data_IF_718856972267
#
_entry.id   IF_718856972267
#
_cell.length_a   1.000
_cell.length_b   1.000
_cell.length_c   1.000
_cell.angle_alpha   90.00
_cell.angle_beta   90.00
_cell.angle_gamma   90.00
#
_symmetry.space_group_name_H-M   'P 1'
#
loop_
_entity.id
_entity.type
_entity.pdbx_description
1 polymer ?
#
# COMPACT_ATOMS: atom_id res chain seq x y z
N UNK A 1 6.32 -30.61 -39.42
CA UNK A 1 7.30 -29.71 -41.00
C UNK A 1 7.34 -28.21 -40.68
N UNK A 2 8.28 -27.96 -40.70
CA UNK A 2 8.60 -26.00 -41.70
C UNK A 2 7.85 -25.13 -40.74
N UNK A 3 7.78 -23.99 -40.96
CA UNK A 3 9.66 -23.51 -40.75
C UNK A 3 9.38 -22.01 -40.55
N UNK A 4 10.41 -21.15 -40.37
CA UNK A 4 10.67 -19.52 -40.13
C UNK A 4 10.26 -18.81 -41.51
N UNK A 5 9.83 -17.42 -41.20
CA UNK A 5 10.69 -16.03 -41.60
C UNK A 5 9.60 -14.88 -41.78
N UNK A 6 9.47 -13.89 -41.07
CA UNK A 6 10.62 -13.48 -41.04
C UNK A 6 10.45 -12.47 -42.37
N UNK A 7 10.00 -10.89 -42.37
CA UNK A 7 11.17 -10.23 -43.53
C UNK A 7 9.77 -9.03 -44.10
N UNK A 8 10.06 -7.99 -43.55
CA UNK A 8 9.79 -6.38 -44.93
C UNK A 8 8.68 -5.43 -44.69
N UNK A 9 9.60 -4.40 -44.05
CA UNK A 9 8.86 -2.95 -44.43
C UNK A 9 8.43 -2.60 -45.79
N UNK A 10 7.57 -1.66 -45.95
CA UNK A 10 7.32 -1.06 -47.51
C UNK A 10 6.54 0.22 -47.17
N UNK A 11 7.27 1.50 -46.66
CA UNK A 11 6.90 2.79 -47.27
C UNK A 11 7.10 3.17 -48.24
N UNK A 12 6.04 3.92 -49.29
CA UNK A 12 5.91 4.77 -50.38
C UNK A 12 6.68 6.29 -50.44
N UNK A 13 7.36 6.29 -51.55
CA UNK A 13 7.89 7.43 -51.97
C UNK A 13 6.74 7.96 -52.81
N UNK A 14 6.78 9.19 -52.82
CA UNK A 14 6.40 10.63 -53.77
C UNK A 14 6.94 11.55 -53.98
N UNK A 15 7.59 12.03 -55.32
CA UNK A 15 8.15 12.92 -55.82
C UNK A 15 7.54 13.64 -56.23
N UNK A 16 7.95 14.90 -56.37
CA UNK A 16 7.72 16.35 -57.16
C UNK A 16 7.64 17.62 -56.66
N UNK A 17 8.84 18.42 -56.73
CA UNK A 17 9.60 18.96 -58.42
C UNK A 17 10.29 19.80 -57.91
N UNK A 18 11.54 20.07 -58.65
CA UNK A 18 12.47 21.50 -58.89
C UNK A 18 12.24 22.61 -59.81
N UNK A 19 11.75 23.47 -59.46
CA UNK A 19 12.05 24.87 -60.42
C UNK A 19 13.69 25.25 -60.07
N UNK A 20 13.77 25.62 -60.95
CA UNK A 20 15.16 26.68 -61.23
C UNK A 20 14.98 28.36 -61.43
N UNK A 21 15.26 28.90 -60.51
CA UNK A 21 15.65 30.65 -60.65
C UNK A 21 16.64 30.45 -60.81
N UNK A 22 17.63 30.92 -61.03
CA UNK A 22 18.87 31.75 -61.32
C UNK A 22 19.03 33.26 -60.88
N UNK A 23 19.30 33.68 -59.55
CA UNK A 23 19.86 35.03 -59.56
C UNK A 23 20.23 35.19 -58.29
N UNK A 24 21.89 35.97 -59.30
CA UNK A 24 22.71 36.95 -58.41
C UNK A 24 22.35 37.70 -57.15
N UNK A 25 22.44 37.51 -55.67
CA UNK A 25 22.73 38.14 -55.14
C UNK A 25 24.03 38.43 -54.31
N UNK A 26 24.83 39.57 -53.58
CA UNK A 26 25.63 39.47 -53.25
C UNK A 26 25.80 39.33 -51.71
N UNK A 27 26.96 37.88 -51.75
CA UNK A 27 27.15 37.38 -50.08
C UNK A 27 27.39 38.59 -49.09
N UNK A 28 26.81 38.87 -48.27
CA UNK A 28 27.35 39.63 -46.43
C UNK A 28 27.47 38.19 -46.01
N UNK A 29 28.85 38.31 -45.54
CA UNK A 29 28.99 37.50 -44.62
C UNK A 29 28.83 37.68 -42.69
N UNK A 30 27.64 36.37 -42.74
CA UNK A 30 26.83 36.36 -41.30
C UNK A 30 27.75 35.38 -40.67
N UNK A 31 28.16 35.86 -39.55
CA UNK A 31 28.76 34.98 -39.01
C UNK A 31 28.22 34.68 -37.96
N UNK A 32 27.47 32.96 -38.02
CA UNK A 32 26.70 32.34 -36.89
C UNK A 32 26.95 32.24 -35.64
N UNK A 33 26.47 32.89 -34.43
CA UNK A 33 26.83 32.75 -33.32
C UNK A 33 26.37 31.51 -33.00
N UNK A 34 28.04 30.72 -32.58
CA UNK A 34 27.68 28.77 -32.03
C UNK A 34 27.16 28.94 -31.22
N UNK A 35 26.02 28.03 -30.95
CA UNK A 35 25.08 28.15 -30.29
C UNK A 35 25.83 28.01 -28.58
N UNK A 36 25.99 28.65 -27.75
CA UNK A 36 26.28 28.43 -26.15
C UNK A 36 25.53 27.44 -25.87
N UNK A 37 25.73 25.54 -26.02
CA UNK A 37 24.95 25.08 -24.77
C UNK A 37 25.15 25.69 -23.41
N UNK A 38 24.48 26.08 -22.77
CA UNK A 38 23.84 26.26 -21.24
C UNK A 38 23.35 24.57 -21.02
N UNK A 39 24.47 24.32 -20.34
CA UNK A 39 24.24 23.32 -19.39
C UNK A 39 23.32 23.44 -18.64
N UNK A 40 22.26 22.88 -19.00
CA UNK A 40 20.76 23.35 -17.34
C UNK A 40 21.52 23.09 -16.53
N UNK A 41 21.80 23.71 -15.31
CA UNK A 41 21.92 23.16 -13.51
C UNK A 41 21.07 22.35 -13.73
N UNK A 42 21.79 20.92 -13.04
CA UNK A 42 21.67 19.31 -12.41
C UNK A 42 20.92 20.38 -11.12
N UNK A 43 19.56 20.27 -11.10
CA UNK A 43 18.53 20.55 -9.86
C UNK A 43 19.22 19.18 -8.93
N UNK A 44 19.96 19.63 -7.87
CA UNK A 44 20.41 19.04 -6.76
C UNK A 44 19.14 18.47 -6.39
N UNK A 45 19.82 16.80 -6.10
CA UNK A 45 18.72 15.56 -5.43
C UNK A 45 18.12 16.08 -4.34
N UNK A 46 16.35 15.97 -4.54
CA UNK A 46 15.29 16.44 -3.44
C UNK A 46 15.85 15.37 -2.09
N UNK A 47 16.35 16.21 -1.37
CA UNK A 47 16.47 15.82 0.40
C UNK A 47 15.47 16.33 1.24
N UNK A 48 14.89 15.25 1.97
CA UNK A 48 14.18 15.34 3.57
C UNK A 48 14.56 15.49 4.65
N UNK A 49 13.75 16.12 5.54
CA UNK A 49 13.94 16.01 6.86
C UNK A 49 13.39 15.01 7.27
N UNK A 50 13.52 14.71 8.74
CA UNK A 50 12.78 13.80 9.66
C UNK A 50 11.45 14.10 9.77
N UNK A 51 10.89 15.03 9.70
CA UNK A 51 9.61 15.65 10.32
C UNK A 51 9.17 15.34 8.88
N UNK A 52 8.89 15.52 7.56
CA UNK A 52 8.64 15.28 6.29
C UNK A 52 8.89 13.99 6.31
N UNK A 53 9.87 12.85 6.04
CA UNK A 53 9.69 11.73 6.48
C UNK A 53 8.44 11.18 7.19
N UNK A 54 8.75 11.55 8.91
CA UNK A 54 7.58 10.76 9.51
C UNK A 54 6.28 11.32 9.31
N UNK A 55 5.86 12.67 8.41
CA UNK A 55 4.78 12.96 8.50
C UNK A 55 4.01 12.23 6.94
N UNK A 56 4.76 12.03 6.01
CA UNK A 56 4.64 11.27 4.41
C UNK A 56 4.17 9.57 4.93
N UNK A 57 4.72 9.23 6.27
CA UNK A 57 4.46 7.70 6.97
C UNK A 57 3.59 7.94 7.63
N UNK A 58 3.18 8.35 8.58
CA UNK A 58 1.79 8.86 9.07
C UNK A 58 0.87 8.64 8.21
N UNK A 59 0.79 9.60 7.16
CA UNK A 59 -0.44 9.49 6.59
C UNK A 59 -0.59 8.85 5.60
N UNK A 60 0.42 7.74 5.30
CA UNK A 60 0.47 6.71 4.36
C UNK A 60 -0.34 5.36 5.73
N UNK A 61 0.13 5.23 6.56
CA UNK A 61 -0.78 4.67 8.40
C UNK A 61 -2.42 5.02 7.91
N UNK A 62 -2.30 5.90 8.45
CA UNK A 62 -4.26 6.43 8.08
C UNK A 62 -5.08 6.07 7.15
N UNK A 63 -4.12 6.36 6.07
CA UNK A 63 -5.03 5.62 4.70
C UNK A 63 -4.94 4.50 4.65
N UNK A 64 -4.07 3.56 4.59
CA UNK A 64 -4.12 2.26 4.72
C UNK A 64 -4.90 1.89 5.54
N UNK A 65 -5.49 2.06 6.76
CA UNK A 65 -5.85 1.42 7.63
C UNK A 65 -7.36 2.26 7.33
N UNK A 66 -7.75 3.10 6.76
CA UNK A 66 -8.85 3.08 5.46
C UNK A 66 -9.19 1.96 4.86
N UNK A 67 -8.32 1.74 3.85
CA UNK A 67 -8.54 0.70 3.29
C UNK A 67 -8.59 -0.49 3.25
N UNK A 68 -8.01 -0.51 4.38
CA UNK A 68 -8.05 -2.27 5.06
C UNK A 68 -9.33 -2.50 5.71
N UNK A 69 -10.07 -1.44 6.48
CA UNK A 69 -11.22 -2.06 7.23
C UNK A 69 -12.28 -1.65 6.35
N UNK A 70 -11.83 -0.61 4.92
CA UNK A 70 -13.15 -0.37 4.19
C UNK A 70 -13.01 -2.58 3.73
N UNK A 71 -12.02 -2.76 3.00
CA UNK A 71 -11.92 -3.77 2.58
C UNK A 71 -12.59 -5.29 3.64
N UNK A 72 -12.00 -5.27 5.21
CA UNK A 72 -12.73 -5.76 6.40
C UNK A 72 -14.08 -5.61 6.48
N UNK A 73 -14.27 -4.42 6.50
CA UNK A 73 -16.17 -4.48 6.55
C UNK A 73 -16.95 -5.10 4.72
N UNK A 74 -16.34 -4.98 3.97
CA UNK A 74 -16.85 -5.33 2.29
C UNK A 74 -17.22 -7.03 2.46
N UNK A 75 -15.47 -8.08 3.06
CA UNK A 75 -16.20 -9.40 3.29
C UNK A 75 -16.81 -9.87 4.53
N UNK A 76 -16.24 -8.86 5.24
CA UNK A 76 -17.69 -9.14 6.90
C UNK A 76 -18.83 -9.01 6.74
N UNK A 77 -19.30 -8.09 5.87
CA UNK A 77 -20.28 -7.77 5.52
C UNK A 77 -21.16 -8.81 4.14
N UNK A 78 -20.93 -8.68 3.38
CA UNK A 78 -20.89 -9.72 2.47
C UNK A 78 -21.12 -11.41 2.87
N UNK A 79 -20.47 -12.02 3.63
CA UNK A 79 -20.51 -13.15 4.64
C UNK A 79 -21.35 -13.03 5.72
N UNK A 80 -22.18 -11.76 5.54
CA UNK A 80 -22.98 -11.77 7.21
C UNK A 80 -22.47 -12.59 8.05
N UNK A 81 -21.05 -12.43 8.27
CA UNK A 81 -20.26 -12.42 9.79
C UNK A 81 -20.98 -10.79 10.51
N UNK A 82 -20.32 -11.47 12.16
CA UNK A 82 -20.82 -10.55 13.03
C UNK A 82 -19.25 -9.61 13.08
N UNK A 83 -18.45 -10.38 12.38
CA UNK A 83 -17.49 -9.30 12.69
C UNK A 83 -17.50 -7.60 11.85
N UNK A 84 -18.80 -7.62 11.02
CA UNK A 84 -18.81 -6.59 10.46
C UNK A 84 -18.80 -5.08 10.85
N UNK A 85 -19.42 -5.44 12.57
CA UNK A 85 -19.90 -4.49 13.39
C UNK A 85 -18.47 -3.63 14.26
N UNK A 86 -17.68 -4.77 13.82
CA UNK A 86 -16.15 -4.08 15.01
C UNK A 86 -15.32 -3.65 13.66
N UNK A 87 -15.33 -3.83 12.30
CA UNK A 87 -15.00 -3.66 11.46
C UNK A 87 -15.36 -1.84 10.77
N UNK A 88 -16.94 -1.71 11.14
CA UNK A 88 -17.50 -0.88 10.76
C UNK A 88 -17.01 0.29 11.99
N UNK A 89 -16.86 -0.47 12.93
CA UNK A 89 -16.36 0.74 14.24
C UNK A 89 -15.08 1.47 14.50
N UNK A 90 -14.00 0.67 14.14
CA UNK A 90 -12.81 0.93 13.39
C UNK A 90 -12.69 1.65 12.21
N UNK A 91 -13.19 1.17 11.24
CA UNK A 91 -13.02 2.15 10.21
C UNK A 91 -14.22 3.38 10.43
N UNK A 92 -15.36 3.94 10.83
CA UNK A 92 -15.31 4.66 11.09
C UNK A 92 -14.84 5.87 12.69
N UNK A 93 -13.96 5.15 13.45
CA UNK A 93 -13.05 5.84 14.23
C UNK A 93 -11.35 6.01 13.10
N UNK A 94 -11.71 5.89 12.64
CA UNK A 94 -10.23 6.17 11.59
C UNK A 94 -10.76 7.44 11.01
N UNK A 95 -11.67 7.45 10.47
CA UNK A 95 -12.25 8.95 10.04
C UNK A 95 -12.06 9.86 10.91
N UNK A 96 -12.07 9.60 12.17
CA UNK A 96 -11.80 10.71 13.27
C UNK A 96 -10.31 11.20 13.46
N UNK A 97 -9.42 9.92 13.12
CA UNK A 97 -7.88 9.57 13.05
C UNK A 97 -7.41 10.59 11.95
N UNK A 98 -7.60 10.74 11.16
CA UNK A 98 -7.76 11.36 9.36
C UNK A 98 -8.27 12.73 10.14
N UNK A 99 -9.56 13.34 10.51
CA UNK A 99 -9.80 14.47 10.88
C UNK A 99 -8.65 15.15 11.68
N UNK A 100 -8.48 14.28 12.72
CA UNK A 100 -7.26 14.52 13.99
C UNK A 100 -6.25 14.91 13.44
N UNK A 101 -5.65 14.57 12.63
CA UNK A 101 -4.58 14.63 11.72
C UNK A 101 -4.36 15.84 11.39
N UNK A 102 -5.25 16.66 10.49
CA UNK A 102 -5.01 17.89 9.83
C UNK A 102 -5.39 18.77 10.69
N UNK A 103 -5.88 18.88 11.72
CA UNK A 103 -6.01 20.16 13.13
C UNK A 103 -4.72 20.83 13.59
N UNK A 104 -3.41 20.09 13.29
CA UNK A 104 -2.18 21.42 13.87
C UNK A 104 -1.86 21.46 12.56
N UNK A 105 -2.58 21.35 11.65
CA UNK A 105 -2.46 22.84 10.49
C UNK A 105 -3.04 23.84 10.08
N UNK A 106 -4.44 22.72 10.11
CA UNK A 106 -5.76 24.02 9.21
C UNK A 106 -7.26 24.13 10.29
N UNK A 107 -6.67 23.68 12.16
CA UNK A 107 -7.50 24.46 13.06
C UNK A 107 -8.47 23.27 13.22
N UNK A 108 -9.42 23.07 14.54
CA UNK A 108 -10.27 22.08 15.20
C UNK A 108 -11.39 22.21 14.09
N UNK A 109 -11.80 23.50 13.35
CA UNK A 109 -12.94 23.57 13.04
C UNK A 109 -13.01 22.92 11.24
N UNK A 110 -11.59 22.43 10.97
CA UNK A 110 -10.93 21.83 9.41
C UNK A 110 -11.53 20.53 9.69
N UNK A 111 -10.56 20.01 11.20
CA UNK A 111 -10.43 18.36 11.33
C UNK A 111 -11.91 18.05 11.65
N UNK A 112 -12.68 18.82 12.29
CA UNK A 112 -14.24 18.16 12.36
C UNK A 112 -14.72 18.37 11.34
N UNK A 113 -14.59 19.02 10.64
CA UNK A 113 -15.58 19.11 9.02
C UNK A 113 -15.13 18.35 8.23
N UNK A 114 -13.67 17.84 8.08
CA UNK A 114 -13.34 16.55 7.87
C UNK A 114 -14.05 15.30 7.83
N UNK A 115 -13.67 15.22 9.47
CA UNK A 115 -14.44 14.14 10.03
C UNK A 115 -15.80 13.85 9.63
N UNK A 116 -16.51 14.45 9.82
CA UNK A 116 -18.23 14.44 9.06
C UNK A 116 -17.83 14.11 7.79
N UNK A 117 -18.03 14.80 6.85
CA UNK A 117 -17.70 14.24 5.52
C UNK A 117 -17.40 13.08 5.58
N UNK A 118 -15.56 12.49 5.92
CA UNK A 118 -15.69 10.71 5.85
C UNK A 118 -16.83 9.76 6.67
N UNK A 119 -17.38 10.42 7.80
CA UNK A 119 -17.95 9.60 8.35
C UNK A 119 -19.36 9.17 7.01
N UNK A 120 -19.29 10.56 6.84
CA UNK A 120 -20.76 10.68 6.19
C UNK A 120 -20.46 9.38 4.58
N UNK A 121 -19.31 9.68 3.70
CA UNK A 121 -18.24 8.86 3.05
C UNK A 121 -18.97 7.49 3.62
N UNK A 122 -17.71 6.93 4.60
CA UNK A 122 -18.00 5.50 4.57
C UNK A 122 -19.42 5.04 4.86
N UNK A 123 -20.72 5.88 5.72
CA UNK A 123 -21.79 5.35 5.87
C UNK A 123 -22.88 4.94 4.76
N UNK A 124 -22.34 5.79 3.54
CA UNK A 124 -23.24 5.74 2.50
C UNK A 124 -22.44 4.20 1.53
N UNK A 125 -21.39 4.76 1.68
CA UNK A 125 -20.71 2.70 1.05
C UNK A 125 -20.83 2.15 2.15
N UNK A 126 -20.94 1.93 3.36
CA UNK A 126 -22.06 1.01 3.99
C UNK A 126 -23.79 0.73 3.59
N UNK A 127 -24.13 1.71 3.05
CA UNK A 127 -25.77 1.58 2.54
C UNK A 127 -25.74 1.01 1.47
N UNK A 128 -24.53 1.62 0.46
CA UNK A 128 -24.50 0.42 -1.01
C UNK A 128 -24.02 -0.92 -1.02
N UNK A 129 -23.31 -1.38 0.04
CA UNK A 129 -23.03 -3.09 0.55
C UNK A 129 -24.31 -3.80 0.93
N UNK A 130 -25.57 -2.91 1.25
CA UNK A 130 -26.62 -3.22 2.15
C UNK A 130 -27.46 -3.49 0.55
N UNK A 131 -27.60 -2.71 -0.10
CA UNK A 131 -28.36 -2.59 -1.18
C UNK A 131 -28.14 -3.81 -2.22
N UNK A 132 -26.77 -3.80 -2.34
CA UNK A 132 -26.15 -5.40 -3.21
C UNK A 132 -26.52 -6.04 -2.68
N UNK A 133 -26.22 -6.24 -1.19
CA UNK A 133 -26.84 -7.53 -1.12
C UNK A 133 -28.37 -7.66 -1.13
N UNK A 134 -29.02 -6.66 -0.65
CA UNK A 134 -30.33 -6.70 -1.09
C UNK A 134 -31.22 -6.88 -2.18
N UNK A 135 -29.76 -6.66 -3.57
CA UNK A 135 -30.22 -6.60 -4.99
C UNK A 135 -31.31 -5.51 -5.31
N UNK A 136 -31.55 -4.23 -4.62
CA UNK A 136 -31.74 -3.26 -4.79
C UNK A 136 -31.28 -2.58 -5.95
N UNK A 137 -31.13 -2.17 -7.03
CA UNK A 137 -30.46 -1.39 -8.02
C UNK A 137 -30.79 -0.11 -8.04
N UNK A 138 -32.21 -0.08 -7.77
CA UNK A 138 -32.25 1.59 -7.88
C UNK A 138 -32.17 1.96 -6.62
N UNK A 139 -32.08 1.30 -5.16
CA UNK A 139 -31.28 2.09 -4.03
C UNK A 139 -29.53 2.11 -4.14
N UNK A 140 -29.33 0.88 -4.64
CA UNK A 140 -27.98 1.09 -5.12
C UNK A 140 -27.24 2.24 -5.90
N UNK A 141 -27.69 2.57 -6.87
CA UNK A 141 -27.48 3.77 -7.76
C UNK A 141 -27.62 5.15 -7.45
N UNK A 142 -28.33 4.77 -6.02
CA UNK A 142 -28.82 6.85 -5.43
C UNK A 142 -27.92 6.77 -4.64
N UNK A 143 -27.61 5.58 -3.81
CA UNK A 143 -26.58 5.76 -2.96
C UNK A 143 -24.88 5.97 -3.37
N UNK A 144 -24.70 5.57 -4.89
CA UNK A 144 -23.62 5.36 -5.38
C UNK A 144 -23.84 6.89 -6.44
N UNK A 145 -24.69 7.96 -6.32
CA UNK A 145 -24.86 9.32 -6.97
C UNK A 145 -25.09 9.64 -5.45
N UNK A 146 -25.06 9.71 -4.10
CA UNK A 146 -24.41 10.37 -3.10
C UNK A 146 -23.54 10.44 -2.81
N UNK A 147 -22.81 8.89 -2.91
CA UNK A 147 -21.09 8.35 -2.65
C UNK A 147 -20.43 9.59 -3.51
N UNK A 148 -20.94 9.88 -4.77
CA UNK A 148 -20.10 10.50 -5.67
C UNK A 148 -20.45 12.26 -5.50
N UNK A 149 -21.34 12.36 -5.00
CA UNK A 149 -21.38 13.65 -4.20
C UNK A 149 -20.82 13.95 -3.34
N UNK A 150 -20.91 13.18 -2.48
CA UNK A 150 -19.98 13.46 -1.07
C UNK A 150 -18.29 13.55 -0.89
N UNK A 151 -17.86 12.64 -2.16
CA UNK A 151 -16.20 12.69 -2.73
C UNK A 151 -16.19 13.91 -3.30
N UNK A 152 -17.05 14.59 -4.30
CA UNK A 152 -16.70 16.03 -5.05
C UNK A 152 -16.77 17.01 -3.79
N UNK A 153 -17.57 16.78 -2.86
CA UNK A 153 -17.58 18.11 -1.08
C UNK A 153 -16.36 17.48 -0.65
N UNK A 154 -15.75 16.56 -1.00
CA UNK A 154 -14.34 16.66 0.17
C UNK A 154 -13.42 16.86 -0.83
N UNK A 155 -13.46 16.54 -1.74
CA UNK A 155 -12.22 17.17 -2.60
C UNK A 155 -12.56 18.77 -2.72
N UNK A 156 -13.55 19.75 -3.31
CA UNK A 156 -13.78 20.66 -2.78
C UNK A 156 -13.23 21.32 -1.69
N UNK A 157 -13.33 20.34 0.13
CA UNK A 157 -13.14 20.91 0.93
C UNK A 157 -12.03 21.07 0.84
N UNK A 158 -11.01 19.92 0.85
CA UNK A 158 -9.50 20.11 0.89
C UNK A 158 -8.70 20.87 0.06
N UNK A 159 -9.60 21.32 -1.69
CA UNK A 159 -9.14 22.27 -2.32
C UNK A 159 -8.91 23.41 -1.89
N UNK A 160 -10.39 23.54 -0.91
CA UNK A 160 -10.34 25.05 -0.18
C UNK A 160 -9.31 25.37 0.38
N UNK A 161 -8.84 24.02 1.33
CA UNK A 161 -8.23 24.48 2.72
C UNK A 161 -6.45 24.74 2.19
N UNK A 162 -5.92 24.20 0.88
CA UNK A 162 -4.88 23.85 0.38
C UNK A 162 -4.76 24.25 -1.00
N UNK A 163 -4.36 25.31 -1.50
CA UNK A 163 -3.66 25.97 -2.95
C UNK A 163 -2.88 24.92 -3.63
N UNK A 164 -2.52 23.70 -2.98
CA UNK A 164 -1.19 22.76 -3.31
C UNK A 164 -1.96 21.59 -3.97
N UNK A 165 -3.91 21.57 -3.56
CA UNK A 165 -4.48 20.20 -3.95
C UNK A 165 -4.84 21.20 -4.98
N UNK A 166 -5.02 20.61 -6.46
CA UNK A 166 -5.98 21.11 -7.24
C UNK A 166 -7.52 20.45 -7.85
N UNK A 167 -8.32 21.54 -7.45
CA UNK A 167 -9.60 20.94 -7.45
C UNK A 167 -10.14 19.72 -8.63
N UNK A 168 -9.05 19.96 -9.94
CA UNK A 168 -9.42 18.55 -10.61
C UNK A 168 -8.83 17.72 -10.31
N UNK A 169 -7.84 17.51 -9.82
CA UNK A 169 -6.78 16.59 -9.33
C UNK A 169 -7.23 15.64 -7.93
N UNK A 170 -8.02 16.95 -7.52
CA UNK A 170 -8.62 16.48 -6.00
C UNK A 170 -9.47 15.24 -6.10
N UNK A 171 -10.53 15.77 -7.18
CA UNK A 171 -11.74 15.35 -7.62
C UNK A 171 -11.52 13.66 -7.95
N UNK A 172 -10.23 14.01 -8.83
CA UNK A 172 -9.71 12.55 -9.42
C UNK A 172 -9.29 11.98 -8.57
N UNK A 173 -8.25 11.53 -7.85
CA UNK A 173 -8.10 10.87 -6.77
C UNK A 173 -9.55 10.28 -6.28
N UNK A 174 -10.39 11.29 -5.82
CA UNK A 174 -11.61 11.03 -4.71
C UNK A 174 -12.59 9.66 -5.90
N UNK A 175 -12.66 10.44 -6.97
CA UNK A 175 -13.31 9.53 -7.91
C UNK A 175 -12.53 8.17 -8.08
N UNK A 176 -11.20 8.21 -8.70
CA UNK A 176 -10.43 6.82 -8.86
C UNK A 176 -10.74 5.98 -7.38
N UNK A 177 -10.49 6.54 -5.93
CA UNK A 177 -10.95 5.90 -5.36
C UNK A 177 -12.44 5.29 -4.79
N UNK A 178 -13.40 5.77 -5.56
CA UNK A 178 -14.51 5.39 -5.30
C UNK A 178 -14.71 4.00 -6.74
N UNK A 179 -14.03 4.41 -7.87
CA UNK A 179 -13.94 3.19 -8.62
C UNK A 179 -13.19 1.88 -8.66
N UNK A 180 -11.77 2.46 -8.17
CA UNK A 180 -11.43 0.72 -7.16
C UNK A 180 -12.10 -0.25 -6.06
N UNK A 181 -12.47 1.18 -5.10
CA UNK A 181 -13.17 0.26 -4.28
C UNK A 181 -14.34 -0.63 -4.70
N UNK A 182 -15.10 0.21 -5.56
CA UNK A 182 -16.55 -0.38 -6.51
C UNK A 182 -15.86 -1.66 -7.45
N UNK A 183 -14.74 -2.08 -7.55
CA UNK A 183 -14.54 -2.58 -8.65
C UNK A 183 -14.03 -3.98 -7.80
N UNK A 184 -13.64 -3.98 -6.49
CA UNK A 184 -13.27 -4.72 -5.28
C UNK A 184 -14.16 -5.43 -4.68
N UNK A 185 -15.76 -4.63 -4.34
CA UNK A 185 -17.03 -5.03 -3.95
C UNK A 185 -17.58 -5.57 -4.33
N UNK A 186 -17.32 -5.53 -6.64
CA UNK A 186 -18.10 -6.11 -7.39
C UNK A 186 -17.68 -7.33 -7.32
N UNK A 187 -16.24 -7.93 -7.51
CA UNK A 187 -15.29 -9.01 -7.40
C UNK A 187 -15.46 -9.74 -6.10
N UNK A 188 -15.33 -9.08 -4.99
CA UNK A 188 -16.23 -9.86 -3.75
C UNK A 188 -17.58 -10.94 -3.89
N UNK A 189 -18.05 -9.69 -4.27
CA UNK A 189 -19.68 -9.78 -4.52
C UNK A 189 -20.15 -11.04 -5.55
N UNK A 190 -19.27 -10.89 -6.37
CA UNK A 190 -19.24 -11.93 -7.65
C UNK A 190 -18.66 -13.43 -7.42
N UNK A 191 -17.92 -13.75 -6.07
CA UNK A 191 -16.80 -14.60 -6.13
C UNK A 191 -15.48 -14.88 -6.85
N UNK A 192 -15.61 -14.07 -7.74
CA UNK A 192 -14.30 -14.15 -8.38
C UNK A 192 -13.05 -13.67 -7.19
N UNK A 193 -12.24 -14.61 -6.46
CA UNK A 193 -11.46 -14.21 -5.59
C UNK A 193 -9.96 -13.65 -6.15
N UNK A 194 -9.98 -14.42 -7.67
CA UNK A 194 -8.61 -13.72 -8.16
C UNK A 194 -8.76 -12.35 -8.66
N UNK A 195 -10.21 -12.07 -9.41
CA UNK A 195 -10.39 -10.32 -9.16
C UNK A 195 -10.29 -9.95 -8.31
N UNK A 196 -10.82 -10.21 -6.76
CA UNK A 196 -10.81 -9.50 -5.76
C UNK A 196 -9.49 -9.43 -4.98
N UNK A 197 -8.32 -10.50 -5.17
CA UNK A 197 -7.18 -9.57 -5.36
C UNK A 197 -6.43 -9.12 -5.64
N UNK A 198 -6.71 -8.58 -7.47
CA UNK A 198 -6.20 -7.62 -8.10
C UNK A 198 -6.97 -6.81 -8.05
N UNK A 199 -7.96 -6.17 -7.66
CA UNK A 199 -8.66 -5.15 -7.52
C UNK A 199 -8.16 -4.63 -6.03
N UNK A 200 -8.08 -5.20 -4.75
CA UNK A 200 -7.39 -4.81 -3.84
C UNK A 200 -5.85 -4.54 -4.15
N UNK A 201 -5.06 -5.18 -5.07
CA UNK A 201 -3.61 -4.48 -5.16
C UNK A 201 -3.76 -2.96 -6.02
N UNK A 202 -5.20 -2.78 -6.42
CA UNK A 202 -4.93 -1.42 -7.30
C UNK A 202 -5.77 -0.34 -6.55
N UNK A 203 -6.63 -0.99 -5.21
CA UNK A 203 -7.37 -0.08 -4.35
C UNK A 203 -6.22 0.23 -3.23
N UNK A 204 -5.28 -0.39 -3.21
CA UNK A 204 -3.97 -0.39 -1.81
C UNK A 204 -2.73 0.78 -2.84
N UNK A 205 -2.66 0.46 -3.90
CA UNK A 205 -1.52 1.44 -5.11
C UNK A 205 -1.89 2.65 -4.71
N UNK A 206 -3.76 2.90 -5.12
CA UNK A 206 -3.97 3.92 -5.40
C UNK A 206 -3.82 4.77 -4.05
N UNK A 207 -4.24 4.19 -2.75
CA UNK A 207 -4.59 5.15 -1.45
C UNK A 207 -3.21 5.38 -1.06
N UNK A 208 -2.34 4.70 -1.66
CA UNK A 208 -0.57 5.24 -1.22
C UNK A 208 -0.59 6.38 -1.89
N UNK A 209 -1.05 6.73 -3.10
CA UNK A 209 -1.26 7.90 -4.25
C UNK A 209 -1.63 9.02 -3.48
N UNK A 210 -3.04 8.43 -3.07
CA UNK A 210 -3.89 9.79 -2.75
C UNK A 210 -3.14 10.07 -1.08
N UNK A 211 -2.47 9.48 -0.22
CA UNK A 211 -1.79 9.81 1.21
C UNK A 211 -0.70 10.67 0.40
N UNK A 212 0.15 10.50 -0.40
CA UNK A 212 1.31 10.96 -0.84
C UNK A 212 1.42 12.53 -1.70
N UNK A 213 0.13 12.67 -2.12
CA UNK A 213 -0.95 13.66 -2.79
C UNK A 213 -1.14 14.68 -1.14
N UNK A 214 -2.03 14.11 -0.69
CA UNK A 214 -2.17 14.76 0.73
C UNK A 214 -1.24 15.36 1.41
N UNK A 215 -0.25 14.42 2.11
CA UNK A 215 0.91 14.57 2.63
C UNK A 215 1.86 16.00 1.97
N UNK A 216 2.00 15.42 0.68
CA UNK A 216 2.78 16.51 -0.07
C UNK A 216 1.97 17.70 -0.08
N UNK A 217 1.02 17.98 -0.26
CA UNK A 217 0.39 19.51 -0.09
C UNK A 217 0.56 20.06 1.31
N UNK A 218 0.13 18.90 2.50
CA UNK A 218 0.03 19.85 3.83
C UNK A 218 1.92 20.21 4.10
N UNK A 219 2.90 19.55 3.80
CA UNK A 219 4.50 20.15 3.74
C UNK A 219 4.82 21.24 2.77
N UNK A 220 4.28 21.60 1.68
CA UNK A 220 4.28 22.76 0.82
C UNK A 220 3.74 23.73 1.49
N UNK A 221 2.32 23.86 1.85
CA UNK A 221 1.89 24.76 2.56
C UNK A 221 2.29 25.13 3.81
N UNK A 222 3.06 24.03 4.58
CA UNK A 222 3.42 24.82 5.66
C UNK A 222 5.24 24.14 6.57
N UNK A 223 5.95 24.78 5.12
CA UNK A 223 7.21 24.15 5.43
C UNK A 223 7.91 24.19 6.75
N UNK A 224 7.44 25.17 7.63
CA UNK A 224 8.18 25.55 8.47
C UNK A 224 7.76 24.61 9.94
N UNK A 225 6.71 23.73 10.09
CA UNK A 225 6.44 22.51 10.61
C UNK A 225 7.13 21.96 10.38
N UNK A 226 7.47 21.32 9.08
CA UNK A 226 8.42 20.36 8.95
C UNK A 226 10.06 20.79 8.80
N UNK A 227 10.49 21.53 8.69
CA UNK A 227 11.58 22.29 9.37
C UNK A 227 12.19 21.43 9.73
N UNK A 228 14.35 21.12 9.24
CA UNK A 228 15.15 20.29 9.87
C UNK A 228 16.13 20.17 8.96
N UNK A 229 17.59 19.42 9.59
CA UNK A 229 17.98 18.88 8.80
C UNK A 229 17.35 18.16 7.73
N UNK A 230 17.79 18.13 6.07
CA UNK A 230 17.64 17.50 4.89
C UNK A 230 18.57 16.61 5.07
N UNK A 231 18.28 15.37 5.81
CA UNK A 231 19.58 14.42 5.98
C UNK A 231 18.81 13.17 5.07
N UNK A 232 17.91 13.18 4.92
CA UNK A 232 17.47 11.88 3.61
C UNK A 232 17.11 12.15 2.27
N UNK A 233 17.67 10.96 1.80
CA UNK A 233 17.68 11.01 0.14
C UNK A 233 15.95 10.47 -0.49
N UNK A 234 15.75 10.99 -1.82
CA UNK A 234 14.57 10.44 -2.63
C UNK A 234 14.87 9.05 -2.45
N UNK A 235 16.33 8.14 -2.88
CA UNK A 235 16.16 6.93 -2.47
C UNK A 235 16.12 6.33 -1.32
N UNK A 236 16.47 6.75 -0.38
CA UNK A 236 16.14 6.38 1.47
C UNK A 236 14.68 6.43 1.39
N UNK A 237 13.85 7.45 1.31
CA UNK A 237 12.66 7.49 0.96
C UNK A 237 11.91 6.52 0.21
N UNK A 238 12.40 6.35 -0.94
CA UNK A 238 11.95 5.32 -2.11
C UNK A 238 11.77 3.55 -1.09
N UNK A 239 12.97 3.48 -0.51
CA UNK A 239 13.78 2.20 0.03
C UNK A 239 12.04 1.86 1.47
N UNK A 240 12.12 3.05 1.83
CA UNK A 240 11.44 2.67 3.16
C UNK A 240 9.90 2.57 2.64
N UNK A 241 9.75 3.31 1.52
CA UNK A 241 7.96 3.01 1.37
C UNK A 241 7.93 1.60 0.92
N UNK A 242 8.84 1.24 -0.26
CA UNK A 242 8.82 0.15 -0.53
C UNK A 242 8.75 -1.17 0.34
N UNK A 243 9.72 -0.89 1.42
CA UNK A 243 9.92 -1.86 2.28
C UNK A 243 8.53 -2.35 2.81
N UNK A 244 7.89 -0.70 3.68
CA UNK A 244 6.90 -1.04 4.28
C UNK A 244 5.14 -1.57 3.81
N UNK A 245 5.52 -0.87 2.49
CA UNK A 245 4.29 -1.99 1.66
C UNK A 245 4.41 -3.16 1.29
N UNK A 246 5.21 -4.02 1.11
CA UNK A 246 5.86 -5.24 1.24
C UNK A 246 5.54 -5.94 2.73
N UNK A 247 5.69 -5.57 3.69
CA UNK A 247 5.56 -5.98 4.91
C UNK A 247 4.51 -5.75 5.88
N UNK A 248 3.63 -4.58 5.15
CA UNK A 248 1.85 -4.29 5.38
C UNK A 248 1.35 -5.05 4.55
N UNK A 249 1.62 -5.51 2.93
CA UNK A 249 1.24 -6.58 2.22
C UNK A 249 1.10 -7.98 2.89
N UNK A 250 2.49 -7.91 3.41
CA UNK A 250 2.52 -9.22 4.33
C UNK A 250 1.14 -9.81 5.17
N UNK A 251 1.44 -8.63 6.34
CA UNK A 251 -0.03 -8.77 7.90
C UNK A 251 -1.23 -8.74 7.22
N UNK A 252 -1.69 -7.84 6.04
CA UNK A 252 -2.70 -8.13 5.74
C UNK A 252 -3.20 -9.62 4.51
N UNK A 253 -2.28 -9.85 4.11
CA UNK A 253 -2.82 -10.79 3.49
C UNK A 253 -2.61 -12.13 4.81
N UNK A 254 -2.14 -12.09 5.43
CA UNK A 254 -1.96 -13.20 6.78
C UNK A 254 -3.08 -13.13 7.31
N UNK A 255 -4.04 -11.80 7.89
CA UNK A 255 -5.33 -11.34 8.27
C UNK A 255 -5.96 -11.78 7.66
N UNK A 256 -6.18 -11.29 6.58
CA UNK A 256 -7.11 -12.22 4.78
C UNK A 256 -6.98 -14.14 5.07
N UNK A 257 -6.02 -14.03 5.03
CA UNK A 257 -6.06 -15.59 5.14
C UNK A 257 -6.55 -16.35 6.67
N UNK A 258 -6.41 -15.69 7.58
CA UNK A 258 -6.90 -16.03 9.29
C UNK A 258 -8.44 -16.00 8.85
N UNK A 259 -8.97 -14.98 8.18
CA UNK A 259 -10.56 -14.46 7.93
C UNK A 259 -10.73 -15.82 7.10
N UNK A 260 -10.34 -16.08 5.88
CA UNK A 260 -10.99 -16.69 5.36
C UNK A 260 -10.54 -18.47 5.82
N UNK A 261 -9.60 -18.69 6.16
CA UNK A 261 -9.56 -20.27 6.46
C UNK A 261 -10.56 -20.55 7.49
N UNK A 262 -10.68 -19.75 8.71
CA UNK A 262 -11.48 -19.92 9.55
C UNK A 262 -12.51 -20.12 9.63
N UNK A 263 -13.38 -19.63 8.30
CA UNK A 263 -14.58 -18.99 8.08
C UNK A 263 -15.33 -20.33 6.85
N UNK A 264 -13.92 -21.30 6.34
CA UNK A 264 -13.74 -21.84 5.09
C UNK A 264 -13.97 -21.75 4.24
N UNK A 265 -13.79 -20.55 3.64
CA UNK A 265 -14.56 -19.76 2.34
C UNK A 265 -13.27 -20.07 1.36
N UNK A 266 -14.48 -20.38 0.55
CA UNK A 266 -13.15 -20.47 -0.91
C UNK A 266 -12.26 -19.41 -0.97
N UNK A 267 -12.24 -17.98 -0.81
CA UNK A 267 -11.20 -17.11 -1.10
C UNK A 267 -9.83 -17.24 -0.40
N UNK A 268 -9.89 -18.22 0.72
CA UNK A 268 -8.41 -18.99 1.60
C UNK A 268 -7.61 -19.36 0.44
N UNK A 269 -7.58 -19.74 -0.72
CA UNK A 269 -6.98 -20.32 -1.66
C UNK A 269 -6.30 -18.78 -2.19
N UNK A 270 -7.23 -18.34 -2.69
CA UNK A 270 -6.60 -16.95 -3.43
C UNK A 270 -5.70 -15.76 -2.64
N UNK A 271 -6.00 -16.12 -0.90
CA UNK A 271 -5.47 -15.14 -0.13
C UNK A 271 -3.80 -15.91 0.29
N UNK A 272 -3.73 -17.16 0.21
CA UNK A 272 -2.47 -18.04 0.49
C UNK A 272 -1.84 -17.81 -1.03
N UNK A 273 -2.35 -18.07 -2.07
CA UNK A 273 -1.61 -17.66 -3.10
C UNK A 273 -0.97 -15.92 -3.25
N UNK A 274 -2.01 -15.10 -3.02
CA UNK A 274 -1.13 -13.63 -2.80
C UNK A 274 -0.02 -13.46 -1.60
N UNK A 275 -0.75 -14.24 -0.47
CA UNK A 275 0.38 -14.35 0.97
C UNK A 275 1.93 -14.73 0.52
N UNK A 276 2.16 -15.55 -0.72
CA UNK A 276 3.02 -16.88 -0.81
C UNK A 276 3.82 -15.90 -1.96
N UNK A 277 3.12 -15.15 -2.93
CA UNK A 277 3.69 -14.27 -3.49
C UNK A 277 4.74 -13.33 -2.69
N UNK A 278 3.47 -12.58 -2.11
CA UNK A 278 4.47 -11.23 -1.20
C UNK A 278 5.72 -11.88 -1.01
N UNK A 279 5.90 -12.99 -0.55
CA UNK A 279 7.13 -13.55 -0.03
C UNK A 279 8.30 -13.86 -1.09
N UNK A 280 8.11 -14.02 -1.92
CA UNK A 280 8.93 -13.94 -3.60
C UNK A 280 8.95 -12.17 -3.65
N UNK A 281 8.44 -11.13 -3.27
CA UNK A 281 8.24 -9.83 -3.81
C UNK A 281 8.97 -9.71 -2.44
N UNK A 282 8.95 -9.77 -1.53
CA UNK A 282 10.04 -9.33 0.00
C UNK A 282 11.57 -10.06 -0.92
N UNK A 283 11.53 -11.31 -0.88
CA UNK A 283 13.04 -11.40 -1.66
C UNK A 283 13.34 -11.33 -2.79
N UNK A 284 12.84 -10.70 -3.83
CA UNK A 284 13.08 -9.69 -4.97
C UNK A 284 13.65 -9.11 -4.57
N UNK A 285 12.96 -7.65 -3.67
CA UNK A 285 13.45 -6.37 -3.40
C UNK A 285 14.67 -6.67 -2.92
N UNK A 286 15.20 -7.35 -1.78
CA UNK A 286 16.39 -7.03 -1.35
C UNK A 286 17.60 -8.07 -2.60
N UNK A 287 17.30 -7.97 -3.57
CA UNK A 287 18.20 -8.92 -4.50
C UNK A 287 19.21 -7.50 -5.08
N UNK A 288 18.73 -6.50 -5.48
CA UNK A 288 20.01 -5.69 -5.82
C UNK A 288 20.91 -4.80 -4.76
N UNK A 289 20.52 -5.33 -3.58
CA UNK A 289 21.39 -4.69 -2.44
C UNK A 289 22.41 -6.28 -2.28
N UNK A 290 21.57 -7.41 -1.96
CA UNK A 290 22.53 -8.33 -0.97
C UNK A 290 22.56 -9.85 -2.31
N UNK A 291 22.16 -9.45 -3.26
CA UNK A 291 22.44 -10.23 -4.68
C UNK A 291 21.29 -11.67 -4.77
N UNK A 292 21.33 -12.36 -6.04
CA UNK A 292 20.16 -13.70 -6.23
C UNK A 292 20.26 -14.32 -5.15
N UNK A 293 20.90 -14.63 -4.56
CA UNK A 293 21.55 -16.14 -3.76
C UNK A 293 20.73 -15.85 -2.51
N UNK A 294 20.83 -14.60 -1.76
CA UNK A 294 20.11 -14.11 -0.31
C UNK A 294 18.70 -13.43 -0.67
N UNK A 295 18.27 -12.84 -2.21
CA UNK A 295 16.74 -13.03 -2.07
C UNK A 295 16.00 -14.22 -2.27
N UNK A 296 16.53 -15.23 -2.84
CA UNK A 296 16.18 -16.60 -3.08
C UNK A 296 16.16 -17.33 -1.73
N UNK A 297 17.22 -17.54 -0.66
CA UNK A 297 16.93 -17.98 0.56
C UNK A 297 16.22 -17.29 1.19
N UNK A 298 16.35 -15.67 1.33
CA UNK A 298 14.89 -14.98 1.89
C UNK A 298 13.78 -15.78 1.41
N UNK A 299 13.00 -15.88 0.31
CA UNK A 299 11.90 -15.78 -0.26
C UNK A 299 11.63 -17.63 0.55
N UNK A 300 12.87 -18.70 0.33
CA UNK A 300 12.50 -20.10 0.97
C UNK A 300 12.19 -19.94 2.18
N UNK A 301 12.81 -18.85 3.18
CA UNK A 301 12.59 -18.97 4.65
C UNK A 301 11.14 -18.49 5.14
N UNK A 302 10.82 -17.51 4.22
CA UNK A 302 9.67 -16.54 4.34
C UNK A 302 8.24 -17.98 4.07
N UNK A 303 8.56 -18.34 2.48
CA UNK A 303 7.54 -19.55 2.30
C UNK A 303 7.22 -20.12 3.38
N UNK A 304 8.29 -20.58 4.25
CA UNK A 304 8.06 -22.07 4.67
C UNK A 304 7.35 -21.20 6.67
N UNK A 305 7.90 -20.69 6.90
CA UNK A 305 7.04 -19.45 7.82
C UNK A 305 5.78 -19.42 7.63
N UNK A 306 5.14 -18.66 6.30
CA UNK A 306 3.79 -18.65 5.88
C UNK A 306 3.16 -20.16 6.07
N UNK A 307 3.96 -21.63 5.58
CA UNK A 307 3.47 -22.67 5.50
C UNK A 307 2.90 -23.14 7.15
N UNK A 308 4.19 -22.99 7.72
CA UNK A 308 3.87 -23.93 9.36
C UNK A 308 2.95 -22.87 10.36
N UNK A 309 2.47 -21.30 9.38
CA UNK A 309 1.41 -20.56 9.90
C UNK A 309 0.34 -21.08 9.68
N UNK A 310 0.22 -21.90 8.18
CA UNK A 310 -1.22 -22.53 7.51
C UNK A 310 -1.53 -23.82 8.38
N UNK A 311 -0.24 -24.27 8.61
CA UNK A 311 -0.61 -25.68 9.18
C UNK A 311 -1.24 -25.33 10.93
N UNK A 312 -0.47 -24.60 11.54
CA UNK A 312 -1.01 -23.59 13.19
C UNK A 312 -2.63 -23.58 12.86
N UNK A 313 -2.91 -22.98 12.06
CA UNK A 313 -4.39 -22.51 11.83
C UNK A 313 -5.42 -23.68 11.32
N UNK A 314 -4.97 -24.88 10.39
CA UNK A 314 -5.69 -26.18 10.58
C UNK A 314 -5.46 -26.75 11.65
N UNK A 315 -4.37 -27.06 12.64
CA UNK A 315 -4.37 -27.22 13.94
C UNK A 315 -5.36 -26.83 15.04
N UNK A 316 -5.39 -25.24 15.15
CA UNK A 316 -6.67 -24.82 15.78
C UNK A 316 -7.69 -24.95 15.48
N UNK A 317 -7.98 -25.55 13.69
CA UNK A 317 -9.57 -25.83 13.34
C UNK A 317 -9.89 -27.20 13.93
N UNK A 318 -8.50 -27.94 13.85
CA UNK A 318 -8.89 -29.36 14.45
C UNK A 318 -9.10 -29.72 15.64
N UNK A 319 -8.48 -28.51 16.42
CA UNK A 319 -8.53 -28.39 17.82
C UNK A 319 -7.61 -29.74 18.33
N UNK A 320 -6.52 -29.57 17.64
CA UNK A 320 -5.81 -30.42 17.73
C UNK A 320 -4.49 -29.61 18.83
N UNK A 321 -4.35 -29.74 19.98
CA UNK A 321 -3.52 -28.87 20.87
C UNK A 321 -2.41 -29.34 20.79
N UNK A 322 -2.04 -30.78 20.42
CA UNK A 322 -0.53 -31.66 20.46
C UNK A 322 0.28 -31.00 19.15
N UNK A 323 -0.78 -31.31 18.21
CA UNK A 323 0.17 -30.64 17.02
C UNK A 323 0.19 -28.91 16.82
N UNK A 324 -0.42 -28.25 17.13
CA UNK A 324 -0.22 -27.07 17.58
C UNK A 324 0.95 -26.56 18.26
N UNK A 325 1.18 -27.14 19.77
CA UNK A 325 2.02 -27.02 19.90
C UNK A 325 3.50 -27.29 19.18
N UNK A 326 3.45 -28.30 18.48
CA UNK A 326 4.71 -28.72 17.93
C UNK A 326 4.98 -27.91 16.74
N UNK A 327 3.93 -27.29 16.01
CA UNK A 327 4.52 -26.38 14.77
C UNK A 327 4.01 -25.42 15.58
N UNK A 328 3.63 -24.85 16.91
CA UNK A 328 4.13 -23.36 17.22
C UNK A 328 6.00 -22.97 17.50
N UNK A 329 6.19 -24.56 18.34
CA UNK A 329 7.51 -24.63 18.22
C UNK A 329 8.73 -24.80 16.97
N UNK A 330 8.19 -25.28 15.88
CA UNK A 330 8.83 -25.10 14.60
C UNK A 330 8.82 -24.09 13.93
N UNK A 331 7.43 -23.35 14.18
CA UNK A 331 7.59 -21.66 13.67
C UNK A 331 8.42 -20.62 14.55
N UNK A 332 8.40 -20.93 15.81
CA UNK A 332 9.75 -20.05 16.99
C UNK A 332 10.89 -20.61 16.01
N UNK A 333 11.49 -22.25 15.37
CA UNK A 333 12.71 -22.25 15.20
C UNK A 333 12.66 -21.47 13.57
N UNK A 334 12.08 -21.50 12.42
CA UNK A 334 12.07 -21.03 11.60
C UNK A 334 12.26 -19.30 11.55
N UNK A 335 11.44 -18.75 12.75
CA UNK A 335 11.94 -17.21 12.98
C UNK A 335 12.92 -16.99 13.37
N UNK A 336 13.80 -17.55 14.27
CA UNK A 336 15.11 -17.49 14.71
C UNK A 336 16.02 -17.82 13.46
N UNK A 337 16.00 -18.85 12.68
CA UNK A 337 16.60 -18.74 11.22
C UNK A 337 16.52 -17.74 10.28
N UNK A 338 15.16 -17.64 10.11
CA UNK A 338 15.42 -15.62 9.60
C UNK A 338 15.91 -14.71 10.04
N UNK A 339 15.92 -14.62 11.57
CA UNK A 339 16.67 -13.65 12.27
C UNK A 339 18.14 -13.67 11.85
N UNK A 340 18.46 -15.39 12.50
CA UNK A 340 19.88 -15.21 12.01
C UNK A 340 20.48 -15.01 10.46
N UNK A 341 19.92 -15.10 9.28
CA UNK A 341 19.75 -15.16 7.83
C UNK A 341 20.07 -13.49 7.89
N UNK A 342 19.17 -12.90 8.41
CA UNK A 342 19.22 -11.22 8.32
C UNK A 342 20.05 -10.65 9.27
N UNK A 343 20.34 -11.10 10.24
CA UNK A 343 21.66 -10.50 11.22
C UNK A 343 22.98 -11.00 10.39
N UNK A 344 22.77 -11.73 9.93
CA UNK A 344 24.52 -12.63 9.27
C UNK A 344 24.41 -11.77 7.80
N UNK A 345 23.56 -11.05 7.21
CA UNK A 345 23.91 -10.17 6.13
C UNK A 345 24.26 -8.65 6.41
N UNK A 346 23.86 -8.16 7.54
CA UNK A 346 23.80 -7.21 8.08
C UNK A 346 24.05 -6.75 9.28
N UNK A 347 25.45 -6.28 9.45
CA UNK A 347 26.08 -5.54 10.44
C UNK A 347 25.02 -4.91 11.52
N UNK A 348 24.42 -3.54 11.36
CA UNK A 348 23.72 -3.13 11.75
C UNK A 348 22.29 -3.37 12.25
N UNK A 349 21.98 -4.86 12.01
CA UNK A 349 20.69 -5.56 12.37
C UNK A 349 21.27 -6.62 13.90
N UNK A 350 21.48 -6.38 14.81
CA UNK A 350 21.73 -7.03 15.94
C UNK A 350 20.88 -8.82 16.10
N UNK A 351 21.88 -9.47 15.87
CA UNK A 351 21.21 -10.69 16.57
C UNK A 351 19.76 -11.03 17.48
N UNK A 352 20.02 -10.17 18.29
CA UNK A 352 19.23 -10.30 19.55
C UNK A 352 18.07 -9.35 19.05
N UNK A 353 18.46 -8.11 18.57
CA UNK A 353 16.94 -7.31 18.22
C UNK A 353 16.03 -7.79 17.17
N UNK A 354 17.22 -8.37 15.98
CA UNK A 354 16.08 -9.47 15.01
C UNK A 354 15.02 -10.38 15.62
N UNK A 355 16.37 -11.13 16.21
CA UNK A 355 14.85 -12.55 16.92
C UNK A 355 13.99 -11.41 17.70
N UNK A 356 14.13 -10.49 18.48
CA UNK A 356 13.26 -9.86 19.54
C UNK A 356 12.03 -9.31 18.29
N UNK A 357 12.17 -8.98 17.42
CA UNK A 357 11.50 -8.57 16.47
C UNK A 357 10.64 -9.73 15.83
N UNK A 358 11.07 -10.27 15.48
CA UNK A 358 10.47 -11.60 15.00
C UNK A 358 9.47 -12.80 15.74
N UNK A 359 10.15 -12.70 17.07
CA UNK A 359 9.34 -13.10 18.18
C UNK A 359 8.14 -12.29 18.45
N UNK A 360 8.14 -11.28 18.11
CA UNK A 360 7.18 -9.81 18.55
C UNK A 360 5.93 -10.08 17.58
N UNK A 361 6.71 -10.59 16.29
CA UNK A 361 5.15 -11.01 15.05
C UNK A 361 5.09 -11.85 15.28
N UNK A 362 5.80 -13.27 16.10
CA UNK A 362 4.79 -14.36 16.00
C UNK A 362 3.92 -14.21 17.08
N UNK A 363 3.73 -13.18 18.55
CA UNK A 363 3.20 -13.03 19.33
C UNK A 363 1.83 -12.48 19.08
N UNK A 364 2.54 -11.16 18.21
CA UNK A 364 1.33 -10.60 17.85
C UNK A 364 0.17 -11.03 16.85
N UNK A 365 0.59 -11.89 15.99
CA UNK A 365 0.06 -12.73 14.54
C UNK A 365 -1.08 -13.79 15.50
N UNK A 366 -0.70 -14.41 16.77
CA UNK A 366 -0.64 -15.09 17.26
C UNK A 366 -1.89 -15.03 18.50
N UNK A 367 -2.16 -13.41 18.92
CA UNK A 367 -3.45 -12.86 19.47
C UNK A 367 -3.98 -12.96 18.36
N UNK A 368 -3.58 -12.13 17.22
CA UNK A 368 -4.63 -12.11 16.33
C UNK A 368 -5.47 -13.48 15.79
N UNK A 369 -4.96 -14.05 15.69
CA UNK A 369 -5.55 -15.40 15.34
C UNK A 369 -6.55 -16.31 16.56
N UNK A 370 -5.69 -16.08 17.48
CA UNK A 370 -6.89 -16.44 19.20
C UNK A 370 -7.99 -15.88 19.24
N UNK A 371 -8.15 -14.54 19.09
CA UNK A 371 -8.98 -13.55 19.10
C UNK A 371 -9.88 -13.29 17.84
N UNK A 372 -9.83 -13.97 16.61
CA UNK A 372 -10.44 -14.01 15.36
C UNK A 372 -11.17 -15.22 16.02
N UNK A 373 -10.42 -16.93 16.20
CA UNK A 373 -10.79 -17.79 16.01
C UNK A 373 -11.99 -18.00 17.43
N UNK A 374 -11.98 -17.45 18.71
CA UNK A 374 -12.24 -17.34 19.63
C UNK A 374 -14.01 -15.90 19.27
N UNK A 375 -13.80 -15.71 18.60
CA UNK A 375 -14.89 -14.62 17.91
C UNK A 375 -15.35 -13.44 18.95
N UNK A 376 -13.90 -13.31 18.99
CA UNK A 376 -13.91 -11.96 20.07
C UNK A 376 -13.64 -10.76 18.86
N UNK A 377 -14.56 -10.35 18.29
CA UNK A 377 -13.96 -9.13 16.77
C UNK A 377 -13.51 -7.82 17.58
N UNK A 378 -13.62 -7.11 18.28
CA UNK A 378 -13.20 -5.91 19.42
C UNK A 378 -11.74 -6.68 19.49
N UNK A 379 -11.24 -7.85 20.39
CA UNK A 379 -9.80 -8.25 20.43
C UNK A 379 -9.23 -8.43 18.94
N UNK A 380 -9.99 -8.95 18.16
CA UNK A 380 -9.20 -9.18 16.93
C UNK A 380 -8.96 -7.86 15.94
N UNK A 381 -9.73 -6.82 16.03
CA UNK A 381 -9.51 -5.14 15.84
C UNK A 381 -8.17 -5.10 16.55
N UNK A 382 -8.26 -5.22 17.71
CA UNK A 382 -7.01 -4.58 18.17
C UNK A 382 -5.45 -5.47 18.09
N UNK A 383 -5.83 -6.75 17.92
CA UNK A 383 -5.16 -7.70 17.76
C UNK A 383 -3.97 -7.26 16.15
N UNK A 384 -5.21 -6.57 15.40
CA UNK A 384 -4.25 -6.63 14.17
C UNK A 384 -3.93 -5.60 14.22
N UNK A 385 -4.13 -4.19 14.74
CA UNK A 385 -3.87 -3.07 14.93
C UNK A 385 -2.49 -2.92 15.49
N UNK A 386 -2.01 -3.85 16.62
CA UNK A 386 -0.57 -4.04 16.86
C UNK A 386 -0.12 -4.97 16.12
N UNK A 387 -0.37 -5.91 15.42
CA UNK A 387 0.62 -6.55 14.67
C UNK A 387 1.09 -5.83 13.20
N UNK A 388 -0.41 -4.87 12.63
CA UNK A 388 0.56 -3.62 11.34
C UNK A 388 1.51 -2.76 12.01
N UNK A 389 1.52 -2.13 13.53
CA UNK A 389 2.51 -1.33 14.03
C UNK A 389 3.47 -2.04 14.48
N UNK A 390 3.62 -3.16 14.77
CA UNK A 390 4.83 -3.77 14.84
C UNK A 390 5.92 -3.77 13.08
N UNK A 391 4.83 -4.68 12.55
CA UNK A 391 5.60 -4.96 11.30
C UNK A 391 5.87 -3.84 10.54
N UNK A 392 5.60 -2.67 11.25
CA UNK A 392 5.76 -0.93 9.95
C UNK A 392 7.41 -0.66 10.62
N UNK A 393 7.38 -0.83 11.89
CA UNK A 393 8.59 -0.53 13.32
C UNK A 393 9.59 -1.67 12.71
N UNK A 394 9.35 -3.13 12.18
CA UNK A 394 10.24 -4.10 11.68
C UNK A 394 10.67 -3.90 10.79
N UNK A 395 10.00 -2.67 9.30
CA UNK A 395 10.32 -2.73 7.95
C UNK A 395 11.12 -1.61 7.83
N UNK A 396 10.82 -0.55 9.53
CA UNK A 396 11.55 0.68 9.28
C UNK A 396 13.56 0.50 9.77
N UNK A 397 13.57 -0.99 11.10
CA UNK A 397 14.37 -1.09 10.81
C UNK A 397 15.37 -1.90 10.32
N UNK A 398 14.49 -2.77 9.28
CA UNK A 398 15.37 -3.34 7.97
C UNK A 398 15.68 -2.67 6.87
N UNK A 399 14.56 -1.21 6.75
CA UNK A 399 15.54 0.09 5.71
C UNK A 399 16.64 -0.13 6.34
N UNK A 400 16.50 0.93 7.65
CA UNK A 400 17.53 1.82 8.09
C UNK A 400 19.17 0.81 7.85
N UNK A 401 18.75 -0.41 8.13
CA UNK A 401 19.97 -1.21 8.46
C UNK A 401 20.57 -1.51 6.79
N UNK A 402 19.71 -1.24 5.76
CA UNK A 402 20.10 -1.20 4.27
C UNK A 402 21.03 -0.12 3.99
N UNK A 403 20.29 0.74 4.16
CA UNK A 403 20.78 2.16 4.07
C UNK A 403 22.17 2.22 4.85
N UNK A 404 21.75 1.82 5.72
CA UNK A 404 23.47 2.06 7.06
C UNK A 404 24.34 1.41 6.36
N UNK A 405 24.52 0.02 5.48
CA UNK A 405 25.25 -0.75 5.22
C UNK A 405 25.64 -0.47 3.66
N UNK A 406 24.92 0.21 3.06
CA UNK A 406 24.95 0.76 1.54
C UNK A 406 25.31 2.52 1.58
N UNK A 407 25.31 3.52 2.10
CA UNK A 407 25.60 4.41 2.22
C UNK A 407 25.77 5.01 0.90
N UNK A 408 26.51 4.56 0.21
CA UNK A 408 27.17 5.05 -1.10
C UNK A 408 25.48 5.12 -2.32
N UNK A 409 24.53 4.07 -1.81
CA UNK A 409 23.93 3.37 -3.14
C UNK A 409 22.30 4.44 -2.56
N UNK A 410 21.74 4.94 -1.62
CA UNK A 410 20.94 5.48 -1.02
C UNK A 410 21.10 6.86 -0.95
#
# INVERSE_FOLDING_TARGET
MMNRNCIILLVLLSIAGMILFTGCTSQQTTTTPIPTMTVQPTVAPKMYSQAESDSMMQWRVLWTDHAVYTRMYIIESLDNSPAADAAAARLLKNQEDIGNAIKPYYGEDAGNKLTALLKEHITIALAIIKDVKARNSTAQAADEAKWTQNADEIAAFLSSANPNWRSGDAKDLMHMHLATTKTELVARYSKDYQADVQAWDAVYAHILKMSDAISGGIIKQFPDKFAGPKVYSQKEIDLDNGMRKLWTDHTVWTRLYIIESLNNSPAADAAAARLLKNQEDIGNAVKPVYGDAAGTKLTGLLKEHILIAVAIINDVKAKNTTAQAADESQWTRNADDIAAFLAGANPNWPPAAVKDMMHMHLSTTKDELVARYTMNYPADVKAYDAVYSHILNMSDALSDGIVKQFPTSF
#
